data_IF_949162525025
#
_entry.id   IF_949162525025
#
_cell.length_a   1.000
_cell.length_b   1.000
_cell.length_c   1.000
_cell.angle_alpha   90.00
_cell.angle_beta   90.00
_cell.angle_gamma   90.00
#
_symmetry.space_group_name_H-M   'P 1'
#
loop_
_entity.id
_entity.type
_entity.pdbx_description
1 polymer ?
#
# COMPACT_ATOMS: atom_id res chain seq x y z
N UNK A 1 16.16 28.73 -40.77
CA UNK A 1 16.59 27.19 -39.71
C UNK A 1 16.80 27.37 -38.51
N UNK A 2 15.73 26.02 -38.28
CA UNK A 2 14.54 25.66 -36.87
C UNK A 2 15.38 25.11 -35.84
N UNK A 3 15.93 25.95 -34.88
CA UNK A 3 15.87 25.26 -33.67
C UNK A 3 14.91 24.98 -32.50
N UNK A 4 14.44 23.44 -32.43
CA UNK A 4 13.31 23.41 -31.54
C UNK A 4 14.38 23.10 -29.96
N UNK A 5 13.90 24.38 -29.37
CA UNK A 5 14.35 24.38 -27.71
C UNK A 5 13.42 23.63 -27.03
N UNK A 6 13.81 22.17 -27.18
CA UNK A 6 13.09 20.89 -25.98
C UNK A 6 13.11 21.16 -24.95
N UNK A 7 11.55 21.42 -24.65
CA UNK A 7 10.94 21.51 -23.50
C UNK A 7 11.19 20.72 -22.55
N UNK A 8 12.09 19.87 -22.18
CA UNK A 8 11.93 19.05 -21.37
C UNK A 8 11.54 18.92 -19.70
N UNK A 9 9.55 19.22 -19.80
CA UNK A 9 8.80 18.69 -18.77
C UNK A 9 8.93 17.80 -17.89
N UNK A 10 9.75 17.80 -16.74
CA UNK A 10 10.09 16.51 -16.24
C UNK A 10 8.07 16.64 -15.24
N UNK A 11 7.60 16.19 -15.76
CA UNK A 11 6.61 16.06 -14.93
C UNK A 11 6.67 14.88 -13.86
N UNK A 12 7.10 15.58 -12.35
CA UNK A 12 7.00 14.93 -11.22
C UNK A 12 5.60 14.66 -11.22
N UNK A 13 4.99 13.32 -11.12
CA UNK A 13 3.75 12.84 -10.83
C UNK A 13 3.59 12.43 -9.28
N UNK A 14 3.78 13.60 -8.86
CA UNK A 14 3.47 13.65 -6.84
C UNK A 14 2.24 12.87 -7.20
N UNK A 15 2.55 11.68 -6.66
CA UNK A 15 1.23 10.96 -5.83
C UNK A 15 0.60 11.36 -4.82
N UNK A 16 -0.01 12.51 -4.84
CA UNK A 16 -0.58 12.66 -3.70
C UNK A 16 -1.75 12.08 -3.00
N UNK A 17 -1.10 10.97 -2.93
CA UNK A 17 -2.19 9.90 -2.02
C UNK A 17 -3.04 10.34 -1.51
N UNK A 18 -4.29 10.81 -1.13
CA UNK A 18 -5.55 11.55 -0.35
C UNK A 18 -5.38 10.11 0.71
N UNK A 19 -4.89 10.82 1.97
CA UNK A 19 -3.91 10.12 2.75
C UNK A 19 -6.02 9.94 3.87
N UNK A 20 -6.91 8.73 3.04
CA UNK A 20 -8.35 8.68 3.86
C UNK A 20 -7.91 7.26 5.00
N UNK A 21 -8.88 7.75 5.73
CA UNK A 21 -8.49 6.52 7.00
C UNK A 21 -9.43 5.31 6.53
N UNK A 22 -8.46 3.80 6.97
CA UNK A 22 -8.44 2.71 6.58
C UNK A 22 -9.42 2.43 7.27
N UNK A 23 -10.00 1.43 6.58
CA UNK A 23 -11.28 0.09 7.44
C UNK A 23 -11.25 -0.80 6.49
N UNK A 24 -11.45 -2.06 7.03
CA UNK A 24 -12.00 -3.11 6.88
C UNK A 24 -13.62 -3.18 6.46
N UNK A 25 -14.58 -2.94 5.76
CA UNK A 25 -14.84 -3.05 4.77
C UNK A 25 -16.50 -3.03 6.42
N UNK A 26 -17.01 -1.74 6.87
CA UNK A 26 -17.66 -1.74 8.06
C UNK A 26 -17.50 -2.54 9.12
N UNK A 27 -16.27 -2.82 9.83
CA UNK A 27 -15.97 -3.76 10.63
C UNK A 27 -15.37 -2.85 11.48
N UNK A 28 -15.86 -2.31 12.24
CA UNK A 28 -14.87 -1.22 13.54
C UNK A 28 -13.72 -2.38 13.72
N UNK A 29 -14.41 -2.80 15.05
CA UNK A 29 -13.12 -4.56 15.24
C UNK A 29 -12.13 -4.58 14.71
N UNK A 30 -12.22 -5.23 13.27
CA UNK A 30 -11.65 -6.02 12.57
C UNK A 30 -10.86 -4.66 12.05
N UNK A 31 -10.92 -3.47 11.99
CA UNK A 31 -10.14 -2.25 11.74
C UNK A 31 -9.21 -1.89 12.58
N UNK A 32 -9.62 -1.47 13.92
CA UNK A 32 -8.89 -1.40 15.10
C UNK A 32 -7.91 -2.63 15.34
N UNK A 33 -8.48 -4.13 15.32
CA UNK A 33 -7.54 -5.10 15.06
C UNK A 33 -6.46 -4.79 14.36
N UNK A 34 -6.45 -4.97 13.23
CA UNK A 34 -5.85 -4.82 12.02
C UNK A 34 -4.74 -3.87 11.74
N UNK A 35 -5.35 -2.85 12.35
CA UNK A 35 -4.70 -1.30 12.36
C UNK A 35 -3.31 -1.76 13.91
N UNK A 36 -3.46 -2.13 14.58
CA UNK A 36 -2.79 -2.96 15.43
C UNK A 36 -1.59 -3.57 14.93
N UNK A 37 -1.98 -4.62 14.51
CA UNK A 37 -1.29 -5.74 13.68
C UNK A 37 0.09 -5.40 13.04
N UNK A 38 -0.27 -4.01 12.28
CA UNK A 38 0.66 -3.75 11.24
C UNK A 38 1.32 -2.59 12.06
N UNK A 39 1.24 -2.39 13.70
CA UNK A 39 2.03 -1.37 14.16
C UNK A 39 1.05 0.20 13.54
N UNK A 40 0.48 0.26 13.13
CA UNK A 40 -0.81 1.26 13.50
C UNK A 40 -0.61 1.70 14.91
N UNK A 41 -1.47 3.15 14.86
CA UNK A 41 -2.42 3.63 16.20
C UNK A 41 -3.79 4.14 15.34
N UNK A 42 -4.68 3.07 15.76
CA UNK A 42 -6.50 3.57 15.38
C UNK A 42 -6.82 4.44 15.80
N UNK A 43 -7.59 5.42 15.26
CA UNK A 43 -8.11 6.81 16.24
C UNK A 43 -9.65 6.53 15.67
N UNK A 44 -10.63 6.83 16.42
CA UNK A 44 -11.62 5.91 17.03
C UNK A 44 -11.91 4.60 16.45
N UNK A 45 -12.94 4.50 15.01
CA UNK A 45 -12.97 3.75 14.34
C UNK A 45 -12.31 3.34 13.24
N UNK A 46 -11.55 4.34 12.83
CA UNK A 46 -10.77 4.16 11.29
C UNK A 46 -9.13 3.79 11.84
N UNK A 47 -8.12 3.43 10.81
CA UNK A 47 -6.97 3.29 10.94
C UNK A 47 -6.37 4.07 9.64
N UNK A 48 -5.93 5.52 10.39
CA UNK A 48 -5.21 6.41 9.94
C UNK A 48 -3.95 6.24 8.94
N UNK A 49 -4.62 6.29 7.82
CA UNK A 49 -3.48 5.73 6.64
C UNK A 49 -1.85 6.07 6.71
N UNK A 50 -2.02 7.50 7.43
CA UNK A 50 -0.62 8.08 8.14
C UNK A 50 0.26 7.22 8.99
N UNK A 51 -0.22 6.62 9.46
CA UNK A 51 -0.11 5.72 10.62
C UNK A 51 0.73 4.31 9.84
N UNK A 52 0.05 4.00 8.85
CA UNK A 52 0.21 2.59 8.27
C UNK A 52 0.52 3.04 6.84
N UNK A 53 1.46 3.98 6.39
CA UNK A 53 1.44 4.49 4.71
C UNK A 53 2.37 3.65 4.48
N UNK A 54 3.22 2.87 4.84
CA UNK A 54 4.19 2.11 4.32
C UNK A 54 3.46 0.51 4.22
N UNK A 55 2.22 0.29 5.24
CA UNK A 55 2.17 -1.01 5.30
C UNK A 55 0.82 -0.93 4.79
N UNK A 56 0.10 -0.10 3.91
CA UNK A 56 -1.16 -0.51 3.73
C UNK A 56 -1.79 -1.99 3.24
N UNK A 57 -0.70 -2.64 2.87
CA UNK A 57 -0.84 -3.91 2.14
C UNK A 57 -0.69 -4.54 2.90
N UNK A 58 -0.18 -4.82 4.27
CA UNK A 58 -0.54 -5.60 5.12
C UNK A 58 -1.55 -5.49 6.04
N UNK A 59 -2.30 -4.44 5.75
CA UNK A 59 -3.72 -3.99 6.31
C UNK A 59 -4.62 -4.64 5.53
N UNK A 60 -4.76 -4.53 4.28
CA UNK A 60 -5.23 -5.20 3.46
C UNK A 60 -5.45 -6.19 3.32
N UNK A 61 -4.64 -6.89 3.71
CA UNK A 61 -4.36 -8.56 3.58
C UNK A 61 -4.82 -9.16 5.16
N UNK A 62 -4.78 -8.18 6.16
CA UNK A 62 -5.21 -8.51 7.40
C UNK A 62 -6.65 -8.31 7.35
N UNK A 63 -7.75 -7.46 6.66
CA UNK A 63 -9.04 -7.58 6.16
C UNK A 63 -9.09 -8.44 5.42
N UNK A 64 -8.67 -8.88 4.58
CA UNK A 64 -8.67 -10.10 3.39
C UNK A 64 -8.67 -11.68 4.38
N UNK A 65 -8.14 -11.44 5.50
CA UNK A 65 -8.14 -12.91 6.32
C UNK A 65 -9.20 -12.51 7.45
N UNK A 66 -9.88 -11.56 7.56
CA UNK A 66 -11.07 -11.25 8.18
C UNK A 66 -12.43 -11.42 7.28
N UNK A 67 -12.27 -11.81 5.93
CA UNK A 67 -13.15 -12.33 4.35
C UNK A 67 -13.98 -10.77 4.35
N UNK A 68 -12.79 -9.54 4.89
CA UNK A 68 -13.08 -8.54 4.55
C UNK A 68 -11.95 -7.43 3.28
N UNK A 69 -13.14 -6.45 2.70
CA UNK A 69 -11.75 -5.57 2.00
C UNK A 69 -11.59 -4.61 2.58
N UNK A 70 -10.42 -4.32 1.90
CA UNK A 70 -10.17 -2.69 2.79
C UNK A 70 -10.49 -1.42 2.09
N UNK A 71 -10.79 -0.87 2.36
CA UNK A 71 -11.29 0.64 1.79
C UNK A 71 -10.42 1.32 1.12
N UNK A 72 -9.07 1.46 1.92
CA UNK A 72 -7.83 1.61 1.53
C UNK A 72 -7.00 1.15 0.24
N UNK A 73 -7.42 2.18 -0.77
CA UNK A 73 -6.93 1.45 -2.05
C UNK A 73 -4.87 1.69 -2.01
N UNK A 74 -4.88 0.39 -2.21
CA UNK A 74 -3.69 0.02 -2.19
C UNK A 74 -2.75 0.40 -3.47
N UNK A 75 -1.56 1.36 -3.90
CA UNK A 75 -1.46 1.24 -5.50
C UNK A 75 -0.40 0.34 -5.37
N UNK A 76 -0.15 -0.21 -6.71
CA UNK A 76 0.25 -1.30 -6.88
C UNK A 76 2.15 -1.10 -6.89
N UNK A 77 2.57 0.26 -6.17
CA UNK A 77 3.42 0.17 -5.51
C UNK A 77 3.61 0.10 -3.93
N UNK A 78 2.40 -0.06 -3.56
CA UNK A 78 2.47 -0.24 -1.82
C UNK A 78 2.89 -1.83 -1.01
N UNK A 79 2.92 -2.09 -1.75
CA UNK A 79 3.07 -4.40 -1.44
C UNK A 79 4.38 -4.14 -2.08
N UNK A 80 5.44 -3.39 -2.96
CA UNK A 80 6.53 -3.82 -3.43
C UNK A 80 7.53 -3.56 -2.16
N UNK A 81 7.16 -2.32 -1.69
CA UNK A 81 8.23 -1.71 -0.71
C UNK A 81 7.99 -2.70 0.12
N UNK A 82 7.00 -2.69 1.07
CA UNK A 82 6.67 -4.16 2.06
C UNK A 82 6.93 -5.58 1.74
N UNK A 83 7.09 -5.95 0.32
CA UNK A 83 7.40 -7.09 -0.18
C UNK A 83 9.03 -6.95 0.13
N UNK A 84 9.39 -6.20 -0.61
CA UNK A 84 10.95 -5.76 -0.64
C UNK A 84 11.35 -6.15 0.82
N UNK A 85 10.82 -5.00 2.12
CA UNK A 85 11.46 -5.16 2.99
C UNK A 85 11.06 -6.47 3.78
N UNK A 86 10.12 -6.91 3.28
CA UNK A 86 9.81 -8.82 4.28
C UNK A 86 11.12 -9.74 3.90
N UNK A 87 11.32 -9.25 2.47
CA UNK A 87 12.31 -10.30 1.89
C UNK A 87 13.83 -10.13 1.88
N UNK A 88 13.99 -8.76 2.67
CA UNK A 88 15.36 -8.39 3.40
C UNK A 88 15.67 -8.47 4.53
N UNK A 89 14.51 -9.08 5.19
CA UNK A 89 14.14 -9.05 6.71
C UNK A 89 14.49 -10.68 6.96
N UNK A 90 14.31 -11.47 5.62
CA UNK A 90 14.52 -12.95 5.84
C UNK A 90 16.15 -13.35 4.90
N UNK A 91 16.38 -11.74 4.74
CA UNK A 91 18.05 -12.29 3.93
C UNK A 91 17.83 -12.92 2.22
N UNK A 92 16.48 -12.59 1.81
CA UNK A 92 16.45 -12.84 0.45
C UNK A 92 16.89 -11.50 -0.82
N UNK A 93 16.98 -12.21 -1.77
CA UNK A 93 17.15 -10.28 -2.91
C UNK A 93 16.11 -9.99 -3.31
N UNK A 94 15.72 -8.81 -3.94
CA UNK A 94 14.76 -7.89 -4.17
C UNK A 94 14.33 -8.95 -5.44
N UNK A 95 13.14 -8.66 -5.29
CA UNK A 95 11.76 -9.17 -6.41
C UNK A 95 12.23 -8.58 -7.54
N UNK A 96 12.56 -9.33 -8.49
CA UNK A 96 12.38 -9.16 -10.62
C UNK A 96 10.71 -8.14 -10.45
N UNK A 97 10.63 -7.39 -11.67
CA UNK A 97 9.73 -7.06 -12.00
C UNK A 97 8.53 -7.70 -12.14
N UNK A 98 8.54 -9.38 -12.59
CA UNK A 98 8.22 -10.41 -13.02
C UNK A 98 7.21 -11.04 -11.49
N UNK A 99 8.22 -11.37 -10.41
CA UNK A 99 7.37 -11.49 -9.19
C UNK A 99 6.62 -10.34 -8.70
N UNK A 100 6.97 -9.40 -8.63
CA UNK A 100 6.52 -8.18 -8.14
C UNK A 100 4.69 -8.53 -9.43
N UNK A 101 4.86 -8.60 -10.47
CA UNK A 101 3.82 -8.60 -10.73
C UNK A 101 2.67 -10.21 -10.27
N UNK A 102 3.44 -11.41 -10.04
CA UNK A 102 3.07 -12.19 -9.79
C UNK A 102 2.15 -12.05 -8.15
N UNK A 103 3.04 -11.22 -7.25
CA UNK A 103 2.72 -11.21 -5.91
C UNK A 103 1.58 -9.79 -5.70
N UNK A 104 1.39 -9.27 -7.18
CA UNK A 104 0.17 -7.96 -7.26
C UNK A 104 -0.97 -8.39 -7.81
N UNK A 105 -0.71 -9.58 -8.49
CA UNK A 105 -2.17 -10.60 -8.78
C UNK A 105 -2.97 -11.41 -8.12
N UNK A 106 -2.50 -12.02 -6.83
CA UNK A 106 -3.33 -11.62 -5.45
C UNK A 106 -3.66 -10.30 -5.22
N UNK A 107 -3.64 -9.48 -5.08
CA UNK A 107 -4.46 -7.85 -4.55
C UNK A 107 -5.33 -7.70 -5.42
N UNK A 108 -5.11 -7.87 -7.07
CA UNK A 108 -6.18 -7.30 -7.92
C UNK A 108 -7.63 -8.09 -7.77
N UNK A 109 -7.76 -9.15 -7.41
CA UNK A 109 -9.11 -10.05 -7.09
C UNK A 109 -9.65 -9.23 -6.04
#
# INVERSE_FOLDING_TARGET
MKFPTSTSLLFLFTFISTLEACKCAGNTEGTIACCKSVGGSPSGDDCPANSISQRLSNFASCCGSLGQRSDCKCPVGCAKEELQAARKAVGLGALNDTEVLVALDGYVG
#
